data_IF_008113651318
#
_entry.id   IF_008113651318
#
_cell.length_a   1.000
_cell.length_b   1.000
_cell.length_c   1.000
_cell.angle_alpha   90.00
_cell.angle_beta   90.00
_cell.angle_gamma   90.00
#
_symmetry.space_group_name_H-M   'P 1'
#
loop_
_entity.id
_entity.type
_entity.pdbx_description
1 polymer ?
#
# COMPACT_ATOMS: atom_id res chain seq x y z
N UNK A 1 -27.02 1.49 3.37
CA UNK A 1 -26.26 1.33 2.24
C UNK A 1 -24.38 2.18 3.43
N UNK A 2 -24.17 0.69 3.00
CA UNK A 2 -22.47 0.44 3.43
C UNK A 2 -21.68 1.44 2.51
N UNK A 3 -21.40 3.01 2.85
CA UNK A 3 -19.89 3.71 2.17
C UNK A 3 -19.08 3.13 1.67
N UNK A 4 -18.50 2.19 2.73
CA UNK A 4 -17.38 1.62 2.68
C UNK A 4 -16.69 0.70 1.80
N UNK A 5 -15.79 1.31 0.64
CA UNK A 5 -15.49 0.36 -0.04
C UNK A 5 -14.25 -0.88 0.16
N UNK A 6 -14.53 -2.14 0.20
CA UNK A 6 -13.16 -3.31 0.45
C UNK A 6 -11.69 -2.43 0.52
N UNK A 7 -11.24 -2.84 1.03
CA UNK A 7 -9.21 -2.59 1.40
C UNK A 7 -9.05 -4.26 0.17
N UNK A 8 -8.29 -4.41 -0.53
CA UNK A 8 -7.51 -5.55 -1.11
C UNK A 8 -5.79 -5.86 -0.46
N UNK A 9 -5.59 -6.56 -0.05
CA UNK A 9 -4.28 -7.05 0.09
C UNK A 9 -3.70 -8.15 -0.40
N UNK A 10 -2.55 -7.74 -1.29
CA UNK A 10 -2.03 -8.81 -2.14
C UNK A 10 -1.09 -9.47 -0.72
N UNK A 11 -0.49 -10.90 -1.38
CA UNK A 11 0.59 -11.77 -0.73
C UNK A 11 1.71 -11.03 -0.70
N UNK A 12 2.75 -11.54 0.44
CA UNK A 12 3.96 -10.98 0.61
C UNK A 12 4.11 -9.54 0.74
N UNK A 13 3.07 -9.12 1.37
CA UNK A 13 3.06 -7.47 2.16
C UNK A 13 3.73 -7.14 2.82
N UNK A 14 4.25 -6.10 3.17
CA UNK A 14 5.19 -5.41 4.39
C UNK A 14 4.27 -4.21 4.76
N UNK A 15 3.47 -3.82 5.33
CA UNK A 15 3.17 -2.56 6.28
C UNK A 15 3.54 -2.65 7.48
N UNK A 16 3.92 -1.19 7.32
CA UNK A 16 4.89 -0.82 8.71
C UNK A 16 4.12 0.06 9.33
N UNK A 17 4.82 0.43 10.81
CA UNK A 17 3.73 0.76 12.29
C UNK A 17 3.57 2.10 11.63
N UNK A 18 1.81 2.16 11.88
CA UNK A 18 0.99 3.48 11.89
C UNK A 18 0.73 4.05 10.60
N UNK A 19 0.65 3.00 9.60
CA UNK A 19 -0.17 2.93 8.63
C UNK A 19 -1.93 3.39 8.08
N UNK A 20 -1.91 4.30 7.91
CA UNK A 20 -3.55 4.19 7.32
C UNK A 20 -3.62 4.28 6.03
N UNK A 21 -4.65 3.20 5.30
CA UNK A 21 -5.18 2.85 4.36
C UNK A 21 -6.83 3.59 4.15
N UNK A 22 -6.54 4.41 2.78
CA UNK A 22 -8.05 4.70 2.54
C UNK A 22 -8.96 3.35 2.27
N UNK A 23 -10.90 3.84 2.16
CA UNK A 23 -11.16 3.06 1.69
C UNK A 23 -11.12 2.80 -0.20
N UNK A 24 -11.62 1.50 -1.02
CA UNK A 24 -11.24 1.14 -2.19
C UNK A 24 -10.11 0.60 -2.56
N UNK A 25 -9.14 1.03 -1.67
CA UNK A 25 -7.47 0.94 -2.06
C UNK A 25 -6.56 -0.43 -2.13
N UNK A 26 -5.90 -0.49 -3.35
CA UNK A 26 -5.73 -1.84 -3.44
C UNK A 26 -3.91 -1.96 -3.61
N UNK A 27 -3.76 -2.83 -2.47
CA UNK A 27 -2.25 -3.25 -1.99
C UNK A 27 -2.12 -4.11 -3.39
N UNK A 28 -1.01 -4.39 -4.18
CA UNK A 28 -0.39 -5.13 -5.08
C UNK A 28 0.02 -6.64 -4.19
N UNK A 29 0.62 -7.08 -4.76
CA UNK A 29 1.65 -8.28 -4.24
C UNK A 29 3.03 -7.70 -4.27
N UNK A 30 4.22 -8.44 -3.28
CA UNK A 30 5.22 -8.06 -2.97
C UNK A 30 5.58 -6.61 -2.80
N UNK A 31 4.63 -6.53 -2.02
CA UNK A 31 4.44 -4.63 -1.54
C UNK A 31 5.36 -4.40 -0.06
N UNK A 32 6.24 -2.72 -0.12
CA UNK A 32 6.25 -2.97 1.17
C UNK A 32 5.78 -1.14 1.61
N UNK A 33 4.94 -1.27 2.21
CA UNK A 33 5.07 0.26 2.68
C UNK A 33 5.51 0.84 4.34
N UNK A 34 6.05 1.72 3.75
CA UNK A 34 6.50 2.20 4.96
C UNK A 34 6.13 2.82 6.64
N UNK A 35 6.77 2.91 7.42
CA UNK A 35 5.58 3.30 8.49
C UNK A 35 5.39 4.74 8.78
N UNK A 36 4.38 5.27 8.79
CA UNK A 36 3.73 6.54 9.05
C UNK A 36 2.82 6.45 7.86
N UNK A 37 3.06 5.77 6.63
CA UNK A 37 2.11 6.51 5.29
C UNK A 37 0.56 6.67 5.26
N UNK A 38 0.40 7.16 4.76
CA UNK A 38 -1.19 7.15 4.34
C UNK A 38 -1.65 7.21 2.69
N UNK A 39 -2.22 5.79 2.95
CA UNK A 39 -2.31 4.99 1.50
C UNK A 39 -3.45 5.50 1.00
N UNK A 40 -3.59 6.80 -0.12
CA UNK A 40 -4.50 7.01 -0.43
C UNK A 40 -5.29 6.71 -2.10
N UNK A 41 -4.12 5.80 -2.25
CA UNK A 41 -4.21 5.27 -3.67
C UNK A 41 -3.80 4.01 -3.95
N UNK A 42 -4.41 3.30 -4.74
CA UNK A 42 -3.80 1.55 -5.38
C UNK A 42 -1.99 1.65 -5.57
N UNK A 43 -1.71 0.47 -4.92
CA UNK A 43 0.14 0.50 -4.37
C UNK A 43 0.25 -0.41 -6.02
N UNK A 44 0.91 -0.57 -7.21
CA UNK A 44 0.94 -1.57 -7.65
C UNK A 44 1.95 -2.48 -7.19
N UNK A 45 2.04 -4.02 -7.33
CA UNK A 45 2.93 -4.86 -7.51
C UNK A 45 4.58 -4.80 -7.41
N UNK A 46 5.33 -5.26 -6.94
CA UNK A 46 6.88 -5.55 -6.85
C UNK A 46 7.01 -4.16 -6.47
N UNK A 47 6.42 -3.21 -5.30
CA UNK A 47 7.06 -1.77 -4.99
C UNK A 47 7.35 -1.27 -3.52
N UNK A 48 7.88 -0.97 -3.12
CA UNK A 48 8.25 0.29 -1.91
C UNK A 48 7.92 1.45 -1.94
N UNK A 49 6.82 2.08 -1.23
CA UNK A 49 6.13 3.03 -1.23
C UNK A 49 6.09 3.65 0.24
N UNK A 50 6.17 4.79 0.65
CA UNK A 50 6.08 5.69 1.67
C UNK A 50 5.35 7.26 1.79
N UNK A 51 5.31 7.67 3.02
CA UNK A 51 5.04 9.10 2.87
C UNK A 51 3.33 9.19 2.82
N UNK A 52 2.98 10.63 2.95
CA UNK A 52 1.72 11.13 3.40
C UNK A 52 1.83 12.63 2.65
N UNK A 53 1.17 12.11 1.16
CA UNK A 53 0.28 11.24 0.96
C UNK A 53 1.51 9.98 0.58
N UNK A 54 0.99 8.57 0.38
CA UNK A 54 2.16 7.53 0.28
C UNK A 54 2.02 7.22 -1.26
N UNK A 55 3.26 7.31 -1.92
CA UNK A 55 4.32 7.31 -3.23
C UNK A 55 5.10 6.04 -3.50
N UNK A 56 4.77 5.62 -4.74
CA UNK A 56 6.05 4.67 -4.94
C UNK A 56 7.45 5.40 -5.12
N UNK A 57 8.15 4.92 -4.55
CA UNK A 57 9.53 5.37 -4.36
C UNK A 57 10.89 4.54 -5.14
N UNK A 58 10.39 3.38 -5.08
CA UNK A 58 11.57 2.40 -5.75
C UNK A 58 10.86 0.89 -6.28
N UNK A 59 10.69 0.31 -7.59
CA UNK A 59 10.45 -1.19 -7.79
C UNK A 59 11.36 -1.69 -7.11
N UNK A 60 10.48 -3.14 -6.28
CA UNK A 60 11.96 -4.33 -5.95
C UNK A 60 11.40 -5.38 -6.56
N UNK A 61 12.92 -5.16 -7.44
CA UNK A 61 13.22 -6.59 -8.63
C UNK A 61 13.27 -7.97 -7.93
N UNK A 62 12.82 -8.89 -8.08
CA UNK A 62 13.02 -10.01 -7.77
C UNK A 62 14.93 -10.68 -8.40
N UNK A 63 15.83 -10.37 -8.02
CA UNK A 63 17.16 -10.71 -8.61
C UNK A 63 16.55 -12.54 -9.19
#
# INVERSE_FOLDING_TARGET
>A
MQYARPISVGNNVWIGGNVTVLTGVTIGNNVTIGAGSVVTRDIPDNTLAVGNPCRVIKSIDEE
#
